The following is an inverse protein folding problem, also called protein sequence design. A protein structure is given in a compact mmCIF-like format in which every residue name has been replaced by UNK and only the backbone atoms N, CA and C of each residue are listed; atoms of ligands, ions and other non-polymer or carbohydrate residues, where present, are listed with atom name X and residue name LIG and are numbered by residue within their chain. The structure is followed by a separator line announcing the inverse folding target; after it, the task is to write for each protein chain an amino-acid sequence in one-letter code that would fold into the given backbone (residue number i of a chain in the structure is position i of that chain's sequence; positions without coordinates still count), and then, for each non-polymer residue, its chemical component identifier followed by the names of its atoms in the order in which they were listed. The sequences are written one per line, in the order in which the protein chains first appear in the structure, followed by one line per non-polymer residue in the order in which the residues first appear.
data_IF_175981738916
#
_entry.id   IF_175981738916
#
_cell.length_a   1.000
_cell.length_b   1.000
_cell.length_c   1.000
_cell.angle_alpha   90.00
_cell.angle_beta   90.00
_cell.angle_gamma   90.00
#
_symmetry.space_group_name_H-M   'P 1'
#
loop_
_entity.id
_entity.type
_entity.pdbx_description
1 polymer ?
#
# COMPACT_ATOMS: atom_id res chain seq x y z
N UNK A 1 0.04 4.14 12.59
CA UNK A 1 1.20 3.15 12.43
C UNK A 1 1.97 4.19 11.78
N UNK A 2 3.65 4.10 12.04
CA UNK A 2 4.63 4.84 11.91
C UNK A 2 5.65 4.18 10.68
N UNK A 3 6.30 4.85 9.95
CA UNK A 3 7.46 4.59 9.08
C UNK A 3 8.60 4.42 10.10
N UNK A 4 9.55 2.75 10.11
CA UNK A 4 10.32 2.58 11.07
C UNK A 4 11.58 2.70 10.44
N UNK A 5 11.36 2.09 9.02
CA UNK A 5 12.62 1.91 8.33
C UNK A 5 12.23 1.53 7.02
N UNK A 6 13.18 1.78 5.90
CA UNK A 6 12.12 1.71 4.46
C UNK A 6 13.82 1.50 3.72
N UNK A 7 13.70 0.18 2.98
CA UNK A 7 14.72 0.13 1.51
C UNK A 7 14.57 0.75 0.48
N UNK A 8 13.87 1.75 0.53
CA UNK A 8 14.08 2.52 -1.10
C UNK A 8 13.36 4.24 -0.33
N UNK A 9 13.66 5.25 -0.95
CA UNK A 9 13.40 6.64 -0.80
C UNK A 9 11.91 6.78 -0.20
N UNK A 10 11.59 7.47 0.77
CA UNK A 10 10.25 7.50 1.81
C UNK A 10 9.33 8.51 0.15
N UNK A 11 9.89 8.78 -1.17
CA UNK A 11 9.06 9.42 -1.69
C UNK A 11 8.41 8.21 -2.86
N UNK A 12 9.62 7.42 -3.54
CA UNK A 12 9.49 6.31 -3.99
C UNK A 12 8.42 5.40 -3.17
N UNK A 13 8.41 4.75 -2.01
CA UNK A 13 7.48 4.06 -1.13
C UNK A 13 6.07 4.92 -0.83
N UNK A 14 6.02 6.06 -1.03
CA UNK A 14 4.69 6.79 -0.81
C UNK A 14 4.02 7.53 -1.92
N UNK A 15 4.84 7.65 -2.86
CA UNK A 15 4.15 8.35 -3.83
C UNK A 15 2.42 7.89 -4.74
N UNK A 16 2.02 7.29 -3.77
CA UNK A 16 0.37 6.81 -3.93
C UNK A 16 -0.85 7.28 -2.56
N UNK A 17 0.14 8.18 -1.74
CA UNK A 17 -1.03 8.32 -0.70
C UNK A 17 -2.39 9.21 -1.23
N UNK A 18 -3.67 8.49 -0.96
CA UNK A 18 -4.89 9.36 -1.28
C UNK A 18 -4.73 10.27 -0.14
N UNK A 19 -4.96 11.99 -0.47
CA UNK A 19 -5.17 13.02 -0.08
C UNK A 19 -6.93 12.75 0.85
N UNK A 20 -6.95 12.35 2.00
CA UNK A 20 -7.67 12.19 2.56
C UNK A 20 -8.06 11.38 3.77
N UNK A 21 -7.35 10.79 4.60
CA UNK A 21 -7.18 10.16 5.58
C UNK A 21 -7.38 10.83 6.85
N UNK A 22 -8.92 11.46 6.91
CA UNK A 22 -9.01 12.44 8.11
C UNK A 22 -9.70 11.39 9.42
N UNK A 23 -9.70 10.33 8.92
CA UNK A 23 -10.93 9.63 10.51
C UNK A 23 -10.85 8.11 9.95
N UNK A 24 -9.39 7.32 9.87
CA UNK A 24 -9.43 5.97 9.55
C UNK A 24 -8.39 5.67 10.59
N UNK A 25 -8.99 5.58 12.33
CA UNK A 25 -7.59 4.68 13.65
C UNK A 25 -7.83 3.58 13.86
N UNK A 26 -8.37 2.66 13.01
CA UNK A 26 -8.72 1.01 13.40
C UNK A 26 -8.33 0.12 12.34
N UNK A 27 -7.79 0.82 11.12
CA UNK A 27 -8.05 -0.49 10.03
C UNK A 27 -7.33 0.25 8.86
N UNK A 28 -6.20 -0.07 8.39
CA UNK A 28 -5.16 0.27 7.44
C UNK A 28 -5.38 -1.12 6.01
N UNK A 29 -5.39 -0.93 5.52
CA UNK A 29 -5.26 -1.68 4.23
C UNK A 29 -3.86 -1.49 3.45
N UNK A 30 -3.29 -2.14 3.48
CA UNK A 30 -1.99 -2.13 2.32
C UNK A 30 -1.74 -2.75 1.65
N UNK A 31 -2.47 -1.74 0.40
CA UNK A 31 -2.49 -2.64 -0.85
C UNK A 31 -1.88 -1.80 -2.03
N UNK A 32 -1.04 -2.65 -2.55
CA UNK A 32 -0.40 -2.14 -4.30
C UNK A 32 -2.04 -2.08 -5.05
N UNK A 33 -2.79 -1.64 -5.34
CA UNK A 33 -3.91 -1.80 -6.32
C UNK A 33 -5.24 -2.12 -5.38
N UNK A 34 -6.15 -3.16 -6.38
CA UNK A 34 -7.15 -3.54 -6.54
C UNK A 34 -6.95 -4.26 -4.87
N UNK A 35 -8.44 -4.34 -4.25
CA UNK A 35 -8.37 -5.02 -2.44
C UNK A 35 -9.53 -6.15 -2.94
N UNK A 36 -8.50 -7.39 -2.30
CA UNK A 36 -9.01 -8.57 -2.04
C UNK A 36 -9.99 -8.32 -0.67
N UNK A 37 -11.09 -8.59 -0.70
CA UNK A 37 -12.09 -8.10 0.85
C UNK A 37 -12.29 -9.37 1.72
N UNK A 38 -11.91 -10.51 0.89
CA UNK A 38 -12.08 -12.36 1.28
C UNK A 38 -11.57 -12.76 2.68
N UNK A 39 -10.16 -11.82 3.41
CA UNK A 39 -9.50 -12.34 4.34
C UNK A 39 -10.12 -11.36 5.31
N UNK A 40 -10.98 -10.15 5.01
CA UNK A 40 -11.09 -9.48 6.15
C UNK A 40 -12.82 -9.82 6.49
N UNK A 41 -13.49 -10.37 6.05
CA UNK A 41 -14.87 -10.91 6.21
C UNK A 41 -14.65 -11.73 7.87
N UNK A 42 -14.10 -12.50 8.23
CA UNK A 42 -13.97 -12.87 9.62
C UNK A 42 -13.71 -12.13 10.97
N UNK A 43 -13.32 -10.46 10.54
CA UNK A 43 -13.54 -9.71 11.44
C UNK A 43 -14.23 -8.71 11.59
N UNK A 44 -15.52 -9.17 10.39
CA UNK A 44 -16.89 -8.89 10.68
C UNK A 44 -16.41 -6.94 9.55
N UNK A 45 -15.56 -7.28 8.71
CA UNK A 45 -15.04 -6.20 7.87
C UNK A 45 -15.57 -6.35 6.41
N UNK A 46 -16.26 -5.65 6.20
CA UNK A 46 -17.54 -5.55 4.75
C UNK A 46 -16.46 -4.64 3.68
N UNK A 47 -16.28 -4.58 2.52
CA UNK A 47 -16.28 -3.73 1.49
C UNK A 47 -16.48 -2.61 1.59
N UNK A 48 -17.31 -2.09 1.63
CA UNK A 48 -17.57 -0.72 2.25
C UNK A 48 -17.16 0.20 3.36
N UNK A 49 -16.78 -0.90 4.52
CA UNK A 49 -15.90 -0.55 5.21
C UNK A 49 -14.76 -0.16 5.50
N UNK A 50 -13.83 0.02 3.93
CA UNK A 50 -12.48 0.36 3.38
C UNK A 50 -12.64 1.70 2.69
N UNK A 51 -11.98 2.30 2.88
CA UNK A 51 -11.73 3.25 2.89
C UNK A 51 -10.31 3.68 1.53
N UNK A 52 -9.77 4.47 1.71
CA UNK A 52 -8.40 4.89 0.99
C UNK A 52 -7.49 3.96 1.42
N UNK A 53 -6.43 3.15 0.13
CA UNK A 53 -5.41 2.26 0.70
C UNK A 53 -4.10 2.83 0.94
N UNK A 54 -3.35 2.44 1.30
CA UNK A 54 -1.59 2.83 1.04
C UNK A 54 -1.02 1.83 0.18
N UNK A 55 -1.23 2.87 -0.93
CA UNK A 55 -0.36 2.04 -2.13
C UNK A 55 1.29 2.25 -2.13
N UNK A 56 1.94 0.86 -1.43
CA UNK A 56 3.42 1.24 -1.48
C UNK A 56 3.78 0.52 -2.68
N UNK A 57 5.10 1.00 -3.13
CA UNK A 57 5.83 0.44 -4.21
C UNK A 57 5.36 1.35 -5.94
N UNK A 58 4.04 1.96 -5.06
CA UNK A 58 3.69 2.71 -6.79
C UNK A 58 4.19 3.95 -6.93
N UNK A 59 4.45 4.49 -8.42
CA UNK A 59 5.09 5.54 -8.91
C UNK A 59 4.43 6.40 -9.37
N UNK A 60 3.91 7.57 -8.85
CA UNK A 60 2.96 7.94 -9.52
C UNK A 60 3.29 9.62 -9.18
N UNK A 61 2.96 10.70 -10.82
CA UNK A 61 3.60 11.64 -10.72
C UNK A 61 2.49 12.40 -10.91
N UNK A 62 2.46 13.59 -10.18
CA UNK A 62 1.35 14.17 -10.18
C UNK A 62 1.85 15.65 -11.09
N UNK A 63 0.78 16.17 -12.44
CA UNK A 63 0.99 17.23 -12.71
C UNK A 63 0.75 18.36 -12.35
N UNK A 64 1.61 19.26 -13.33
CA UNK A 64 1.04 20.74 -12.84
C UNK A 64 -0.44 21.33 -12.91
N UNK A 65 -1.15 20.21 -13.85
CA UNK A 65 -2.50 21.05 -14.30
C UNK A 65 -3.81 20.44 -13.30
N UNK A 66 -2.92 19.38 -12.65
CA UNK A 66 -4.11 18.60 -11.49
C UNK A 66 -4.26 17.21 -11.86
N UNK A 67 -3.79 16.83 -13.47
CA UNK A 67 -3.81 15.32 -13.79
C UNK A 67 -2.57 14.60 -13.19
N UNK A 68 -2.52 13.19 -12.64
CA UNK A 68 -1.52 12.55 -12.47
C UNK A 68 -1.11 11.22 -13.57
N UNK A 69 -0.15 10.76 -13.59
CA UNK A 69 0.36 9.82 -14.44
C UNK A 69 1.26 8.19 -14.01
N UNK A 70 0.91 7.51 -14.08
CA UNK A 70 0.98 6.28 -13.35
C UNK A 70 2.39 5.64 -13.88
N UNK A 71 3.74 5.64 -13.53
CA UNK A 71 5.10 5.42 -14.11
C UNK A 71 5.55 4.23 -13.51
N UNK A 72 5.86 3.37 -14.20
CA UNK A 72 7.09 2.33 -13.66
C UNK A 72 7.59 2.27 -12.22
N UNK A 73 7.13 1.25 -11.46
CA UNK A 73 8.18 1.42 -9.96
C UNK A 73 9.35 1.05 -10.27
N UNK A 74 10.15 1.89 -9.47
CA UNK A 74 12.04 2.25 -9.60
C UNK A 74 12.26 0.82 -8.23
N UNK A 75 11.62 0.79 -7.72
CA UNK A 75 11.62 -0.60 -6.87
C UNK A 75 11.89 -1.94 -7.28
N UNK A 76 13.07 -2.74 -6.88
CA UNK A 76 12.88 -4.07 -7.11
C UNK A 76 13.20 -5.08 -6.16
N UNK A 77 12.91 -6.44 -6.55
CA UNK A 77 13.24 -7.50 -5.26
C UNK A 77 14.08 -7.51 -4.80
N UNK A 78 13.16 -7.54 -3.29
CA UNK A 78 13.85 -7.38 -1.76
C UNK A 78 13.89 -6.21 -1.23
N UNK A 79 13.28 -5.07 -1.79
CA UNK A 79 13.34 -3.90 -1.15
C UNK A 79 11.75 -4.23 -0.52
N UNK A 80 11.76 -3.49 0.62
CA UNK A 80 10.66 -3.47 1.40
C UNK A 80 10.88 -2.21 2.18
N UNK A 81 9.47 -2.40 3.30
CA UNK A 81 9.10 -1.27 3.71
C UNK A 81 8.35 -1.71 5.57
N UNK A 82 9.34 -1.29 6.35
CA UNK A 82 8.78 -1.46 7.51
C UNK A 82 8.08 -0.30 8.29
N UNK A 83 7.04 -0.97 8.92
CA UNK A 83 5.81 -0.15 9.42
C UNK A 83 5.83 -0.36 11.05
N UNK A 84 5.78 0.41 11.91
CA UNK A 84 5.45 0.04 13.13
C UNK A 84 3.87 0.42 13.67
N UNK A 85 3.00 -0.57 14.20
CA UNK A 85 1.71 -0.39 14.56
C UNK A 85 1.99 0.40 15.80
N UNK A 86 1.62 1.35 16.08
CA UNK A 86 1.35 2.25 17.52
C UNK A 86 0.14 2.16 17.93
N UNK A 87 -0.32 1.02 17.62
CA UNK A 87 -1.70 0.48 18.58
C UNK A 87 -2.07 -0.77 17.66
N UNK A 88 -2.97 -1.63 18.60
CA UNK A 88 -3.58 -2.76 18.08
C UNK A 88 -4.47 -2.35 16.84
N UNK A 89 -3.75 -2.98 15.49
CA UNK A 89 -4.72 -3.24 13.94
C UNK A 89 -4.62 -4.19 13.87
N UNK A 90 -5.50 -4.11 12.10
CA UNK A 90 -6.00 -5.31 11.63
C UNK A 90 -5.46 -5.03 10.53
N UNK A 91 -3.86 -5.48 10.04
CA UNK A 91 -3.63 -5.28 8.69
C UNK A 91 -4.36 -6.02 7.51
N UNK A 92 -4.47 -5.89 6.34
CA UNK A 92 -4.84 -6.64 4.86
C UNK A 92 -3.68 -6.38 4.25
N UNK A 93 -3.02 -7.15 3.29
CA UNK A 93 -2.26 -7.09 2.25
C UNK A 93 -2.71 -7.57 0.80
N UNK A 94 -2.49 -6.69 -0.02
CA UNK A 94 -2.84 -7.13 -1.01
C UNK A 94 -1.87 -6.69 -2.35
N UNK A 95 -1.63 -7.77 -3.04
CA UNK A 95 -0.87 -7.99 -4.11
C UNK A 95 -1.45 -7.13 -5.89
N UNK A 96 -1.75 -6.34 -6.20
CA UNK A 96 -2.12 -6.01 -7.50
C UNK A 96 -1.84 -6.96 -8.44
N UNK A 97 -3.04 -7.43 -8.91
CA UNK A 97 -3.36 -7.70 -10.06
C UNK A 97 -3.25 -7.53 -11.56
N UNK A 98 -2.86 -5.95 -11.32
CA UNK A 98 -3.05 -5.43 -12.63
C UNK A 98 -1.53 -5.59 -13.46
N UNK A 99 -1.62 -6.02 -15.27
CA UNK A 99 -0.53 -6.43 -15.94
C UNK A 99 -1.03 -5.12 -17.29
N UNK A 100 -1.84 -4.50 -17.19
CA UNK A 100 -2.47 -3.66 -18.31
C UNK A 100 -2.20 -2.06 -18.00
N UNK A 101 -0.93 -1.96 -17.35
CA UNK A 101 -0.66 -0.39 -17.25
C UNK A 101 0.81 -0.30 -16.46
N UNK A 102 1.81 0.51 -16.41
CA UNK A 102 2.85 0.48 -15.70
C UNK A 102 3.07 -0.03 -14.42
N UNK A 103 1.81 0.27 -13.78
CA UNK A 103 1.85 0.03 -12.21
C UNK A 103 2.49 -0.80 -11.15
N UNK A 104 2.46 -2.47 -12.21
CA UNK A 104 3.48 -3.40 -11.73
C UNK A 104 4.15 -3.63 -13.15
N UNK A 105 5.05 -2.76 -13.77
CA UNK A 105 5.85 -2.86 -14.77
C UNK A 105 5.46 -4.01 -15.41
N UNK A 106 3.96 -4.13 -15.94
CA UNK A 106 3.09 -4.92 -16.43
C UNK A 106 3.02 -6.27 -15.87
N UNK A 107 3.58 -7.32 -14.96
CA UNK A 107 3.45 -8.43 -14.43
C UNK A 107 3.13 -8.59 -12.95
N UNK A 108 2.14 -9.15 -12.52
CA UNK A 108 1.82 -9.54 -11.22
C UNK A 108 3.21 -9.80 -10.54
N UNK A 109 3.19 -10.02 -9.41
CA UNK A 109 4.95 -10.14 -8.62
C UNK A 109 3.64 -10.55 -6.88
N UNK A 110 4.63 -11.45 -6.75
CA UNK A 110 4.08 -11.94 -5.22
C UNK A 110 4.99 -10.52 -4.32
N UNK A 111 4.25 -10.59 -3.22
CA UNK A 111 4.32 -9.31 -2.10
C UNK A 111 4.45 -10.09 -0.75
N UNK A 112 5.73 -9.87 -0.08
CA UNK A 112 5.58 -10.87 1.53
C UNK A 112 5.13 -9.54 2.38
N UNK A 113 4.66 -10.46 3.86
CA UNK A 113 4.52 -9.10 4.58
C UNK A 113 4.96 -10.34 5.80
N UNK A 114 5.85 -9.77 7.08
CA UNK A 114 6.67 -10.24 8.24
C UNK A 114 5.99 -9.64 9.14
N UNK A 115 5.52 -9.94 10.11
CA UNK A 115 5.12 -9.64 11.52
C UNK A 115 6.00 -10.17 12.36
N UNK A 116 6.90 -9.04 13.04
CA UNK A 116 7.53 -9.42 14.33
C UNK A 116 7.36 -8.13 15.37
N UNK A 117 7.94 -8.25 16.49
CA UNK A 117 8.25 -7.58 17.60
C UNK A 117 9.07 -6.97 17.62
N UNK A 118 9.82 -5.65 17.99
CA UNK A 118 10.80 -4.40 17.94
C UNK A 118 11.67 -5.44 19.47
N UNK A 119 12.85 -5.60 18.89
CA UNK A 119 13.93 -5.87 20.20
C UNK A 119 13.80 -4.95 21.54
#
# INVERSE_FOLDING_TARGET
MSLAESGVGVGEALNGVARGCGDLHRLIEITVGEVDLYPLAPFGIAGDDIGDVFNLFMNVEFKPDGGFAIKTPETKAGDYIDLRAEMNIIAAVSACPNENNPVNNFRAKPLGMEVWEPA
#
